data_IF_116732000225
#
_entry.id   IF_116732000225
#
_cell.length_a   1.000
_cell.length_b   1.000
_cell.length_c   1.000
_cell.angle_alpha   90.00
_cell.angle_beta   90.00
_cell.angle_gamma   90.00
#
_symmetry.space_group_name_H-M   'P 1'
#
loop_
_entity.id
_entity.type
_entity.pdbx_description
1 polymer ?
#
# COMPACT_ATOMS: atom_id res chain seq x y z
N UNK A 1 27.34 -46.15 13.76
CA UNK A 1 28.40 -45.80 12.49
C UNK A 1 28.56 -43.89 12.36
N UNK A 2 29.63 -43.79 13.98
CA UNK A 2 29.99 -42.82 13.80
C UNK A 2 29.14 -41.46 14.36
N UNK A 3 28.89 -40.93 15.44
CA UNK A 3 30.15 -40.18 16.19
C UNK A 3 31.28 -38.95 15.64
N UNK A 4 31.88 -37.95 15.87
CA UNK A 4 32.47 -36.73 15.39
C UNK A 4 31.58 -35.70 15.33
N UNK A 5 31.45 -34.31 15.63
CA UNK A 5 32.49 -33.67 16.30
C UNK A 5 32.06 -32.51 16.93
N UNK A 6 32.35 -32.20 18.68
CA UNK A 6 32.77 -31.84 19.47
C UNK A 6 33.58 -30.34 19.33
N UNK A 7 33.75 -29.42 19.86
CA UNK A 7 34.81 -28.31 19.71
C UNK A 7 35.57 -27.52 18.59
N UNK A 8 35.40 -26.39 18.77
CA UNK A 8 36.15 -25.41 18.95
C UNK A 8 35.72 -23.80 18.38
N UNK A 9 35.00 -23.18 19.63
CA UNK A 9 35.76 -21.95 19.63
C UNK A 9 36.17 -21.51 21.41
N UNK A 10 37.29 -21.60 21.71
CA UNK A 10 37.23 -20.46 23.18
C UNK A 10 37.85 -19.31 23.18
N UNK A 11 37.97 -18.40 24.03
CA UNK A 11 38.53 -17.05 24.16
C UNK A 11 38.17 -16.16 23.37
N UNK A 12 37.06 -14.95 23.51
CA UNK A 12 37.07 -13.67 23.44
C UNK A 12 36.80 -13.17 24.84
N UNK A 13 37.77 -11.94 25.38
CA UNK A 13 37.32 -11.43 26.89
C UNK A 13 35.99 -10.60 26.95
N UNK A 14 35.69 -10.66 27.98
CA UNK A 14 34.23 -10.47 28.37
C UNK A 14 34.45 -9.18 28.94
N UNK A 15 34.00 -8.06 28.23
CA UNK A 15 33.81 -6.79 28.43
C UNK A 15 32.42 -6.50 29.06
N UNK A 16 32.47 -6.18 30.08
CA UNK A 16 31.39 -6.01 31.17
C UNK A 16 30.29 -5.13 30.77
N UNK A 17 29.09 -5.41 31.02
CA UNK A 17 28.18 -4.24 30.62
C UNK A 17 27.12 -4.72 31.89
N UNK A 18 26.96 -4.12 33.18
CA UNK A 18 26.62 -4.20 34.40
C UNK A 18 25.15 -3.95 33.60
N UNK A 19 24.43 -5.27 34.00
CA UNK A 19 22.71 -5.00 34.01
C UNK A 19 21.98 -4.36 35.10
N UNK A 20 21.81 -3.43 35.02
CA UNK A 20 21.03 -2.53 35.98
C UNK A 20 19.54 -2.60 36.07
N UNK A 21 19.39 -3.80 36.80
CA UNK A 21 18.06 -4.26 37.40
C UNK A 21 17.40 -3.02 37.87
N UNK A 22 16.48 -2.07 36.99
CA UNK A 22 15.95 -1.03 37.99
C UNK A 22 14.17 -1.13 37.62
N UNK A 23 13.90 -2.04 39.07
CA UNK A 23 12.08 -1.77 38.88
C UNK A 23 11.79 -0.64 39.80
N UNK A 24 10.71 0.12 39.42
CA UNK A 24 10.55 1.23 40.01
C UNK A 24 9.83 1.87 39.30
N UNK A 25 8.31 1.78 38.66
CA UNK A 25 7.20 3.32 38.62
C UNK A 25 7.77 4.05 37.71
N UNK A 26 7.21 3.41 36.11
CA UNK A 26 6.60 4.56 35.44
C UNK A 26 5.10 3.93 35.85
N UNK A 27 4.63 5.87 36.16
CA UNK A 27 3.50 6.05 35.98
C UNK A 27 2.44 5.54 34.85
N UNK A 28 1.26 5.24 34.80
CA UNK A 28 0.55 4.88 33.48
C UNK A 28 0.21 6.45 32.35
N UNK A 29 0.54 6.03 31.76
CA UNK A 29 0.63 6.80 30.50
C UNK A 29 -1.15 6.90 29.55
N UNK A 30 -1.68 7.05 30.50
CA UNK A 30 -3.01 7.71 30.38
C UNK A 30 -2.88 9.59 30.09
N UNK A 31 -2.19 9.52 28.87
CA UNK A 31 -2.50 11.04 28.44
C UNK A 31 -3.33 10.85 27.26
N UNK A 32 -4.31 11.47 27.62
CA UNK A 32 -5.13 12.22 26.47
C UNK A 32 -4.44 13.47 25.78
N UNK A 33 -4.57 12.80 24.50
CA UNK A 33 -4.25 13.60 23.40
C UNK A 33 -5.75 14.32 22.98
N UNK A 34 -5.77 15.55 23.67
CA UNK A 34 -7.25 16.22 23.32
C UNK A 34 -6.98 17.88 21.69
N UNK A 35 -7.94 17.21 20.68
CA UNK A 35 -7.86 18.23 19.42
C UNK A 35 -7.95 19.28 20.00
N UNK A 36 -7.98 20.24 19.79
CA UNK A 36 -8.80 21.76 19.71
C UNK A 36 -9.59 22.28 19.27
N UNK A 37 -10.11 20.85 18.38
CA UNK A 37 -11.87 20.65 18.23
C UNK A 37 -12.57 19.75 19.11
N UNK A 38 -13.51 20.02 20.05
CA UNK A 38 -13.79 18.54 20.89
C UNK A 38 -14.43 17.70 20.22
N UNK A 39 -14.09 17.26 19.04
CA UNK A 39 -14.10 15.71 18.52
C UNK A 39 -12.78 14.82 18.70
N UNK A 40 -13.41 14.19 19.72
CA UNK A 40 -12.28 13.08 20.13
C UNK A 40 -12.07 11.95 18.84
N UNK A 41 -10.67 12.07 17.59
CA UNK A 41 -10.88 10.72 16.58
C UNK A 41 -10.75 9.61 17.40
N UNK A 42 -11.47 8.89 17.55
CA UNK A 42 -11.56 7.33 18.35
C UNK A 42 -10.59 6.84 17.86
N UNK A 43 -9.22 6.33 18.53
CA UNK A 43 -8.37 5.64 17.83
C UNK A 43 -8.73 4.37 17.04
N UNK A 44 -8.87 3.68 16.08
CA UNK A 44 -9.13 2.60 15.38
C UNK A 44 -9.52 1.34 16.17
N UNK A 45 -10.11 0.08 16.58
CA UNK A 45 -9.90 -0.43 17.40
C UNK A 45 -10.14 -1.97 16.22
N UNK A 46 -9.08 -2.91 16.59
CA UNK A 46 -9.37 -4.30 16.13
C UNK A 46 -10.05 -5.11 16.76
N UNK A 47 -11.03 -6.04 15.59
CA UNK A 47 -11.79 -7.13 16.08
C UNK A 47 -11.60 -8.52 15.67
N UNK A 48 -11.20 -9.96 16.17
CA UNK A 48 -11.34 -11.23 15.74
C UNK A 48 -12.51 -11.40 15.38
N UNK A 49 -13.00 -12.21 14.63
CA UNK A 49 -14.02 -12.77 14.17
C UNK A 49 -13.70 -14.18 13.57
N UNK A 50 -14.48 -14.76 14.04
CA UNK A 50 -14.50 -16.28 13.72
C UNK A 50 -15.85 -17.01 12.94
N UNK A 51 -15.58 -16.70 12.00
CA UNK A 51 -16.75 -17.20 11.18
C UNK A 51 -17.35 -19.22 11.05
N UNK A 52 -18.21 -19.10 11.88
CA UNK A 52 -18.48 -20.86 12.06
C UNK A 52 -19.20 -21.13 11.09
N UNK A 53 -18.85 -22.15 9.86
CA UNK A 53 -20.26 -22.99 9.32
C UNK A 53 -21.10 -23.48 9.99
N UNK A 54 -22.17 -23.26 9.79
CA UNK A 54 -23.35 -23.64 10.52
C UNK A 54 -23.88 -25.61 10.30
N UNK A 55 -23.72 -26.11 8.91
CA UNK A 55 -23.13 -27.33 8.61
C UNK A 55 -22.19 -28.07 8.52
N UNK A 56 -22.14 -29.23 9.17
CA UNK A 56 -21.19 -30.27 9.06
C UNK A 56 -20.86 -31.00 7.60
N UNK A 57 -19.25 -30.70 7.49
CA UNK A 57 -18.44 -31.47 6.17
C UNK A 57 -18.86 -30.24 5.51
N UNK A 58 -18.96 -28.66 5.76
CA UNK A 58 -18.25 -27.62 5.39
C UNK A 58 -16.84 -27.11 5.38
N UNK A 59 -15.86 -27.09 4.45
CA UNK A 59 -15.83 -26.61 3.04
C UNK A 59 -16.20 -28.02 1.99
N UNK A 60 -15.92 -28.83 2.87
CA UNK A 60 -15.51 -30.20 1.56
C UNK A 60 -17.36 -30.78 0.84
N UNK A 61 -18.33 -30.33 1.14
CA UNK A 61 -19.74 -30.52 0.39
C UNK A 61 -20.22 -29.20 0.83
N UNK A 62 -19.97 -28.31 -0.06
CA UNK A 62 -20.65 -27.25 -0.34
C UNK A 62 -21.44 -27.42 -1.26
N UNK A 63 -22.75 -26.69 -1.59
CA UNK A 63 -24.10 -27.13 -2.13
C UNK A 63 -24.15 -25.91 -3.09
N UNK A 64 -24.28 -25.65 -4.77
CA UNK A 64 -23.54 -24.55 -5.72
C UNK A 64 -24.32 -23.38 -5.18
N UNK A 65 -25.64 -23.23 -4.35
CA UNK A 65 -25.97 -22.08 -3.23
C UNK A 65 -24.48 -21.75 -2.55
N UNK A 66 -23.85 -22.24 -1.56
CA UNK A 66 -23.32 -22.27 -0.91
C UNK A 66 -21.87 -21.69 -1.60
N UNK A 67 -21.41 -22.36 -2.64
CA UNK A 67 -20.52 -21.94 -3.29
C UNK A 67 -20.65 -20.64 -4.16
N UNK A 68 -21.79 -20.43 -4.71
CA UNK A 68 -22.29 -19.07 -4.59
C UNK A 68 -22.18 -17.88 -4.14
N UNK A 69 -22.60 -18.01 -2.58
CA UNK A 69 -22.59 -17.44 -1.13
C UNK A 69 -20.87 -17.32 -1.38
N UNK A 70 -20.50 -18.17 -0.78
CA UNK A 70 -18.97 -18.12 -0.46
C UNK A 70 -18.26 -17.17 -1.36
N UNK A 71 -18.48 -17.56 -2.98
CA UNK A 71 -17.75 -16.04 -4.03
C UNK A 71 -18.60 -14.64 -3.35
N UNK A 72 -20.10 -14.67 -3.17
CA UNK A 72 -20.30 -13.56 -2.72
C UNK A 72 -19.39 -12.46 -1.47
N UNK A 73 -19.24 -13.19 -0.29
CA UNK A 73 -18.52 -13.10 0.48
C UNK A 73 -17.10 -13.15 0.14
N UNK A 74 -16.36 -13.54 -0.20
CA UNK A 74 -14.74 -13.31 -0.62
C UNK A 74 -14.71 -11.95 -1.55
N UNK A 75 -15.55 -11.32 -2.22
CA UNK A 75 -15.73 -10.18 -2.91
C UNK A 75 -16.24 -9.54 -2.14
N UNK A 76 -16.83 -9.44 -1.19
CA UNK A 76 -17.58 -8.80 0.18
C UNK A 76 -16.03 -8.64 1.16
N UNK A 77 -15.33 -8.85 1.80
CA UNK A 77 -14.38 -9.39 2.40
C UNK A 77 -13.21 -8.31 1.47
N UNK A 78 -13.37 -8.80 0.10
CA UNK A 78 -11.72 -7.94 -0.40
C UNK A 78 -12.49 -6.42 -0.54
N UNK A 79 -13.85 -6.40 -0.72
CA UNK A 79 -13.90 -4.86 -1.04
C UNK A 79 -13.85 -4.07 0.54
N UNK A 80 -13.51 -4.69 2.16
CA UNK A 80 -13.35 -4.40 2.90
C UNK A 80 -12.36 -4.05 3.44
N UNK A 81 -11.21 -5.31 2.87
CA UNK A 81 -9.51 -4.84 2.76
C UNK A 81 -9.05 -3.68 1.98
N UNK A 82 -10.03 -3.21 0.97
CA UNK A 82 -9.87 -2.35 0.21
C UNK A 82 -9.68 -0.98 0.92
N UNK A 83 -10.77 -0.75 1.73
CA UNK A 83 -11.58 0.18 2.77
C UNK A 83 -10.53 0.20 3.86
N UNK A 84 -9.61 -0.67 4.07
CA UNK A 84 -8.32 -0.93 5.47
C UNK A 84 -9.88 -1.46 6.32
N UNK A 85 -10.68 -1.45 6.35
CA UNK A 85 -11.30 -2.11 7.59
C UNK A 85 -11.00 -3.82 7.49
N UNK A 86 -10.96 -4.26 6.73
CA UNK A 86 -10.28 -5.80 7.12
C UNK A 86 -8.89 -5.92 6.96
N UNK A 87 -8.25 -6.30 8.01
CA UNK A 87 -6.60 -6.18 7.84
C UNK A 87 -6.17 -7.72 7.60
N UNK A 88 -6.75 -8.63 7.71
CA UNK A 88 -6.67 -10.12 7.32
C UNK A 88 -7.96 -11.06 7.09
N UNK A 89 -8.13 -11.94 6.12
CA UNK A 89 -9.58 -12.97 6.15
C UNK A 89 -8.80 -13.91 5.42
N UNK A 90 -9.11 -15.10 6.01
CA UNK A 90 -9.14 -16.66 5.51
C UNK A 90 -9.41 -17.61 5.94
N UNK A 91 -9.34 -18.79 5.15
CA UNK A 91 -9.69 -19.94 6.10
C UNK A 91 -8.77 -20.40 6.59
N UNK A 92 -9.46 -20.99 8.13
CA UNK A 92 -8.55 -21.53 8.84
C UNK A 92 -8.80 -23.40 8.68
N UNK A 93 -8.05 -24.64 8.73
CA UNK A 93 -8.21 -25.74 8.61
C UNK A 93 -7.78 -26.43 9.54
N UNK A 94 -8.37 -27.19 9.78
CA UNK A 94 -8.83 -28.25 11.35
C UNK A 94 -8.08 -26.81 12.54
N UNK A 95 -8.91 -26.57 13.58
CA UNK A 95 -10.78 -26.89 13.15
C UNK A 95 -11.19 -26.09 11.80
N UNK A 96 -12.07 -25.95 11.08
CA UNK A 96 -12.47 -25.83 10.08
C UNK A 96 -13.31 -24.13 10.68
N UNK A 97 -12.99 -23.01 10.49
CA UNK A 97 -13.54 -21.81 10.29
C UNK A 97 -13.00 -20.61 9.13
N UNK A 98 -13.70 -19.69 9.17
CA UNK A 98 -13.33 -18.18 8.61
C UNK A 98 -12.80 -17.59 9.74
N UNK A 99 -11.36 -16.97 9.32
CA UNK A 99 -10.30 -15.99 10.20
C UNK A 99 -11.43 -14.88 9.40
N UNK A 100 -11.35 -13.65 9.90
CA UNK A 100 -11.41 -12.25 9.71
C UNK A 100 -10.95 -11.49 10.82
N UNK A 101 -9.54 -10.18 10.49
CA UNK A 101 -9.50 -8.82 11.62
C UNK A 101 -10.28 -7.77 11.06
N UNK A 102 -10.88 -7.43 11.99
CA UNK A 102 -11.74 -6.49 11.15
C UNK A 102 -10.75 -4.92 11.90
N UNK A 103 -10.82 -3.56 11.25
CA UNK A 103 -10.29 -2.78 12.12
C UNK A 103 -11.74 -1.45 12.05
N UNK A 104 -11.99 -0.68 13.00
CA UNK A 104 -13.33 0.05 12.73
C UNK A 104 -12.83 0.72 13.95
N UNK A 105 -13.96 1.65 14.20
CA UNK A 105 -14.05 2.80 15.20
C UNK A 105 -14.72 2.52 15.92
N UNK A 106 -15.46 1.53 16.26
CA UNK A 106 -16.42 0.84 17.27
C UNK A 106 -16.98 -0.40 17.34
N UNK A 107 -17.60 -1.77 18.07
CA UNK A 107 -17.64 -2.74 18.07
C UNK A 107 -19.09 -3.09 17.61
N UNK A 108 -19.89 -1.77 17.22
CA UNK A 108 -20.78 -1.86 16.86
C UNK A 108 -20.82 -2.02 14.99
N UNK A 109 -20.15 -1.39 14.97
CA UNK A 109 -19.74 -0.99 13.19
C UNK A 109 -19.02 -2.30 12.63
N UNK A 110 -17.80 -2.91 13.41
CA UNK A 110 -17.63 -4.34 13.57
C UNK A 110 -18.70 -5.10 12.96
N UNK A 111 -19.78 -5.27 14.05
CA UNK A 111 -20.97 -6.15 13.95
C UNK A 111 -21.82 -6.01 13.17
N UNK A 112 -21.59 -4.87 12.82
CA UNK A 112 -22.94 -4.39 11.40
C UNK A 112 -22.08 -5.24 10.08
N UNK A 113 -20.56 -4.91 10.40
CA UNK A 113 -20.13 -5.28 8.99
C UNK A 113 -20.26 -6.53 8.83
N UNK A 114 -19.94 -7.50 10.40
CA UNK A 114 -20.08 -8.88 9.80
C UNK A 114 -21.75 -9.78 9.54
N UNK A 115 -22.61 -8.47 10.34
CA UNK A 115 -23.80 -9.00 9.75
C UNK A 115 -24.49 -8.66 8.39
N UNK A 116 -23.83 -7.89 7.85
CA UNK A 116 -24.08 -7.70 6.62
C UNK A 116 -22.74 -8.57 5.18
N UNK A 117 -22.20 -9.43 6.05
CA UNK A 117 -21.32 -10.99 5.14
C UNK A 117 -22.75 -11.32 4.45
N UNK A 118 -22.09 -11.89 3.34
CA UNK A 118 -23.32 -12.39 2.77
C UNK A 118 -23.65 -13.89 3.35
N UNK A 119 -22.33 -14.30 3.50
CA UNK A 119 -22.25 -15.87 4.27
C UNK A 119 -22.70 -15.73 6.02
N UNK A 120 -22.91 -14.70 6.15
CA UNK A 120 -23.51 -14.94 7.63
C UNK A 120 -25.15 -14.72 7.21
N UNK A 121 -25.96 -13.33 6.20
CA UNK A 121 -27.26 -13.41 5.98
C UNK A 121 -27.88 -14.20 5.23
N UNK A 122 -27.36 -15.09 4.85
CA UNK A 122 -28.09 -16.51 4.21
C UNK A 122 -27.26 -17.71 4.85
N UNK A 123 -26.89 -17.23 6.00
CA UNK A 123 -27.04 -18.65 7.26
C UNK A 123 -25.94 -19.39 6.96
N UNK A 124 -25.13 -19.97 6.10
CA UNK A 124 -23.92 -20.45 5.48
C UNK A 124 -23.02 -20.37 6.95
N UNK A 125 -22.65 -19.28 7.72
CA UNK A 125 -21.84 -18.94 8.39
C UNK A 125 -22.58 -18.32 9.26
N UNK A 126 -21.93 -18.75 11.05
CA UNK A 126 -22.67 -17.82 12.28
C UNK A 126 -21.42 -17.31 12.80
N UNK A 127 -21.19 -16.43 13.36
CA UNK A 127 -19.94 -15.55 14.20
C UNK A 127 -19.93 -15.26 15.75
N UNK A 128 -18.65 -15.58 15.73
CA UNK A 128 -18.01 -15.12 17.27
C UNK A 128 -17.31 -13.94 16.68
N UNK A 129 -17.52 -12.88 17.74
CA UNK A 129 -16.22 -12.09 17.78
C UNK A 129 -16.16 -11.31 19.32
N UNK A 130 -14.75 -11.01 19.17
CA UNK A 130 -13.86 -10.78 20.00
C UNK A 130 -12.84 -9.11 20.15
N UNK A 131 -12.74 -8.56 20.75
CA UNK A 131 -11.84 -7.09 20.65
C UNK A 131 -10.98 -7.82 20.85
N UNK A 132 -10.02 -7.25 19.91
CA UNK A 132 -8.61 -7.71 19.35
C UNK A 132 -7.01 -6.64 19.94
N UNK A 133 -6.14 -6.80 19.92
CA UNK A 133 -5.31 -5.75 19.85
C UNK A 133 -4.22 -6.29 18.86
N UNK A 134 -4.05 -5.58 17.74
CA UNK A 134 -2.80 -6.07 16.62
C UNK A 134 -1.79 -5.60 17.55
N UNK A 135 -0.92 -5.98 18.01
CA UNK A 135 0.25 -6.11 18.50
C UNK A 135 1.50 -5.62 17.54
N UNK A 136 1.50 -6.75 16.58
CA UNK A 136 2.42 -6.34 15.32
C UNK A 136 1.78 -6.77 14.13
N UNK A 137 2.22 -5.89 13.13
CA UNK A 137 1.73 -6.11 11.77
C UNK A 137 2.84 -6.26 10.94
N UNK A 138 2.75 -7.46 10.04
CA UNK A 138 3.28 -7.08 8.97
C UNK A 138 2.92 -6.18 8.06
N UNK A 139 3.96 -5.41 6.82
CA UNK A 139 3.70 -4.51 5.58
C UNK A 139 3.72 -6.23 4.91
N UNK A 140 2.63 -6.64 4.86
CA UNK A 140 2.30 -7.42 3.48
C UNK A 140 1.77 -6.65 2.71
N UNK A 141 3.35 -5.89 1.59
CA UNK A 141 3.28 -6.07 0.18
C UNK A 141 2.24 -6.92 -0.19
N UNK A 142 1.01 -7.18 -1.17
CA UNK A 142 0.33 -8.40 -1.70
C UNK A 142 1.73 -8.97 -2.33
N UNK A 143 1.42 -10.20 -2.24
CA UNK A 143 2.69 -11.22 -3.29
C UNK A 143 2.96 -11.19 -4.65
N UNK A 144 1.30 -10.45 -4.96
CA UNK A 144 1.22 -9.92 -7.04
C UNK A 144 0.98 -8.22 -6.61
N UNK A 145 1.97 -7.25 -6.87
CA UNK A 145 1.38 -5.71 -7.19
C UNK A 145 1.74 -5.61 -8.52
N UNK A 146 2.73 -6.54 -9.39
CA UNK A 146 3.32 -6.39 -10.60
C UNK A 146 2.86 -7.27 -11.32
N UNK A 147 2.16 -7.13 -12.46
CA UNK A 147 1.68 -7.96 -13.53
C UNK A 147 2.91 -9.15 -14.01
N UNK A 148 2.84 -10.33 -13.26
CA UNK A 148 3.78 -11.68 -13.84
C UNK A 148 4.74 -11.63 -15.52
N UNK A 149 3.85 -11.29 -16.05
CA UNK A 149 4.25 -11.81 -17.28
C UNK A 149 3.99 -10.27 -18.11
N UNK A 150 4.74 -9.08 -17.71
CA UNK A 150 4.32 -7.79 -18.42
C UNK A 150 4.43 -8.03 -19.65
N UNK A 151 3.82 -7.35 -21.05
CA UNK A 151 4.48 -6.91 -22.06
C UNK A 151 5.53 -6.18 -22.54
N UNK A 152 5.95 -6.24 -23.14
CA UNK A 152 7.61 -5.45 -24.00
C UNK A 152 7.53 -3.80 -24.22
N UNK A 153 6.52 -2.91 -23.66
CA UNK A 153 5.92 -2.07 -24.12
C UNK A 153 6.89 -1.64 -23.37
N UNK A 154 7.60 -0.28 -23.60
CA UNK A 154 8.14 1.09 -22.54
C UNK A 154 7.12 2.16 -23.52
N UNK A 155 6.15 3.36 -22.66
CA UNK A 155 5.83 4.43 -23.05
C UNK A 155 7.25 5.54 -22.86
N UNK A 156 7.48 6.28 -23.91
CA UNK A 156 8.86 6.91 -23.48
C UNK A 156 8.72 8.17 -23.94
N UNK A 157 8.65 9.53 -23.07
CA UNK A 157 8.31 10.83 -23.38
C UNK A 157 10.08 11.69 -22.58
N UNK A 158 10.15 12.29 -23.09
CA UNK A 158 11.42 13.21 -23.21
C UNK A 158 11.14 14.95 -23.46
N UNK A 159 11.97 15.65 -22.28
CA UNK A 159 12.00 17.40 -22.59
C UNK A 159 12.86 18.04 -22.00
N UNK A 160 13.32 18.75 -22.50
CA UNK A 160 14.24 19.38 -21.82
C UNK A 160 14.45 20.98 -21.41
N UNK A 161 14.67 21.31 -20.27
CA UNK A 161 13.89 22.26 -19.33
C UNK A 161 15.27 23.05 -19.13
N UNK A 162 15.11 24.49 -19.18
CA UNK A 162 16.28 25.07 -18.55
C UNK A 162 16.05 25.55 -17.11
N UNK A 163 16.92 24.63 -16.66
CA UNK A 163 17.02 24.71 -14.98
C UNK A 163 18.17 23.98 -14.71
N UNK A 164 18.76 24.45 -12.92
CA UNK A 164 19.61 23.30 -12.73
C UNK A 164 19.11 21.96 -12.27
N UNK A 165 19.92 20.71 -12.86
CA UNK A 165 20.29 19.83 -11.89
C UNK A 165 19.80 19.62 -10.79
N UNK A 166 20.30 20.46 -9.80
CA UNK A 166 19.56 20.31 -8.21
C UNK A 166 17.83 20.75 -8.38
N UNK A 167 18.05 21.52 -8.86
CA UNK A 167 16.31 22.09 -9.24
C UNK A 167 15.90 20.98 -9.23
N UNK A 168 16.11 20.81 -10.08
CA UNK A 168 14.87 19.18 -11.50
C UNK A 168 14.84 18.07 -10.46
N UNK A 169 16.19 17.91 -9.66
CA UNK A 169 16.01 17.09 -8.72
C UNK A 169 15.09 17.13 -7.41
N UNK A 170 15.41 18.37 -6.94
CA UNK A 170 14.64 18.72 -5.50
C UNK A 170 12.87 18.11 -6.19
N UNK A 171 12.95 18.92 -7.22
CA UNK A 171 11.27 19.19 -7.64
C UNK A 171 10.71 17.68 -8.02
N UNK A 172 11.41 17.02 -8.66
CA UNK A 172 11.10 15.20 -8.38
C UNK A 172 11.15 14.67 -7.31
N UNK A 173 11.73 14.94 -6.19
CA UNK A 173 12.17 14.13 -5.09
C UNK A 173 12.03 14.58 -3.73
N UNK A 174 10.98 15.71 -3.36
CA UNK A 174 10.41 16.33 -2.40
C UNK A 174 8.80 16.54 -2.23
N UNK A 175 7.99 16.34 -1.64
CA UNK A 175 6.85 16.94 -1.54
C UNK A 175 6.84 18.16 -1.61
N UNK A 176 7.55 19.51 -1.19
CA UNK A 176 7.15 20.54 -1.91
C UNK A 176 7.77 21.06 -3.19
N UNK A 177 8.69 20.15 -3.42
CA UNK A 177 9.10 20.16 -5.33
C UNK A 177 7.98 19.56 -6.24
N UNK A 178 7.01 18.31 -5.83
CA UNK A 178 5.89 17.56 -6.45
C UNK A 178 4.89 18.52 -6.32
N UNK A 179 4.66 18.98 -5.39
CA UNK A 179 3.81 19.78 -5.39
C UNK A 179 3.59 20.77 -6.08
N UNK A 180 4.69 21.53 -6.63
CA UNK A 180 5.31 23.03 -7.43
C UNK A 180 4.38 23.16 -8.66
N UNK A 181 4.50 21.69 -9.09
CA UNK A 181 3.93 21.39 -10.64
C UNK A 181 2.85 19.92 -11.17
N UNK A 182 2.80 19.48 -10.14
CA UNK A 182 2.57 18.14 -10.72
C UNK A 182 0.89 18.05 -10.04
N UNK A 183 0.64 18.04 -8.85
CA UNK A 183 -0.70 18.62 -8.33
C UNK A 183 -0.28 19.53 -6.79
N UNK A 184 -1.57 19.57 -6.01
CA UNK A 184 -1.95 21.02 -4.80
C UNK A 184 -1.21 19.95 -3.77
N UNK A 185 -1.18 18.87 -3.74
CA UNK A 185 -1.09 17.68 -2.61
C UNK A 185 -0.31 16.57 -2.98
N UNK A 186 0.67 16.14 -1.80
CA UNK A 186 1.52 15.09 -2.30
C UNK A 186 2.07 14.35 -0.93
N UNK A 187 2.69 13.48 -1.00
CA UNK A 187 3.41 12.94 0.04
C UNK A 187 4.42 12.17 -0.72
N UNK A 188 6.40 12.67 -0.59
CA UNK A 188 7.60 12.06 -0.97
C UNK A 188 8.18 11.84 0.21
N UNK A 189 9.10 10.85 0.10
CA UNK A 189 9.81 10.68 0.75
C UNK A 189 11.09 9.67 0.17
N UNK A 190 12.56 10.29 -0.34
CA UNK A 190 13.36 9.69 -0.67
C UNK A 190 14.26 8.92 0.00
N UNK A 191 13.59 7.66 -0.16
CA UNK A 191 14.17 6.62 0.49
C UNK A 191 13.64 5.27 -0.09
N UNK A 192 14.15 4.14 -0.42
CA UNK A 192 13.74 2.70 -0.73
C UNK A 192 12.68 2.30 0.01
N UNK A 193 11.80 1.77 -0.68
CA UNK A 193 10.24 2.15 -0.06
C UNK A 193 9.45 2.98 0.45
N UNK A 194 9.87 4.47 0.34
CA UNK A 194 9.16 5.50 1.05
C UNK A 194 7.90 5.82 0.26
N UNK A 195 7.19 6.55 0.40
CA UNK A 195 6.01 6.81 -0.59
C UNK A 195 6.28 8.28 -1.17
N UNK A 196 5.52 7.92 -2.54
CA UNK A 196 5.49 8.47 -3.37
C UNK A 196 4.35 8.51 -4.10
N UNK A 197 3.43 9.23 -3.14
CA UNK A 197 2.13 9.50 -3.14
C UNK A 197 1.64 10.75 -3.89
N UNK A 198 0.27 10.97 -4.98
CA UNK A 198 0.06 12.18 -5.45
C UNK A 198 -1.14 12.56 -5.28
N UNK A 199 -2.18 13.29 -5.13
CA UNK A 199 -3.30 13.25 -4.42
C UNK A 199 -4.21 14.41 -5.36
N UNK A 200 -5.17 14.06 -5.93
CA UNK A 200 -5.86 14.78 -7.47
C UNK A 200 -7.34 14.82 -6.56
N UNK A 201 -8.28 13.89 -5.76
CA UNK A 201 -9.33 14.34 -5.52
C UNK A 201 -9.05 13.97 -3.90
N UNK A 202 -9.07 15.14 -3.04
CA UNK A 202 -9.28 14.93 -1.58
C UNK A 202 -10.46 15.22 -0.80
N UNK A 203 -11.65 14.36 -1.49
CA UNK A 203 -13.28 14.44 -1.49
C UNK A 203 -13.01 12.88 -1.69
N UNK A 204 -12.12 11.84 -2.51
CA UNK A 204 -12.39 10.32 -2.39
C UNK A 204 -12.26 10.28 -0.93
N UNK A 205 -12.55 8.78 -1.08
CA UNK A 205 -12.51 7.58 0.25
C UNK A 205 -10.50 7.56 0.22
N UNK A 206 -10.11 7.36 1.42
CA UNK A 206 -8.96 6.48 1.67
C UNK A 206 -8.21 5.67 0.68
N UNK A 207 -7.60 5.68 -0.12
CA UNK A 207 -7.06 4.61 -1.18
C UNK A 207 -7.84 5.04 -2.26
N UNK A 208 -8.23 6.14 -3.02
CA UNK A 208 -8.89 6.29 -4.12
C UNK A 208 -8.46 8.19 -4.38
N UNK A 209 -7.87 8.96 -3.65
CA UNK A 209 -7.45 9.98 -4.01
C UNK A 209 -6.17 10.60 -4.62
N UNK A 210 -5.39 9.38 -5.05
CA UNK A 210 -4.98 9.58 -6.49
C UNK A 210 -3.73 8.07 -6.15
N UNK A 211 -2.36 8.31 -6.30
CA UNK A 211 -1.29 7.63 -6.20
C UNK A 211 -1.36 6.53 -5.10
N UNK A 212 -2.01 6.84 -3.69
CA UNK A 212 -1.76 5.93 -2.13
C UNK A 212 -1.58 4.41 -2.21
N UNK A 213 0.09 4.16 -2.02
CA UNK A 213 0.19 3.41 -1.79
C UNK A 213 1.68 2.98 -3.27
N UNK A 214 1.97 3.96 -3.80
CA UNK A 214 2.91 4.36 -5.07
C UNK A 214 4.33 4.52 -4.10
N UNK A 215 5.01 3.84 -4.16
CA UNK A 215 6.58 3.61 -3.46
C UNK A 215 7.99 4.22 -4.13
N UNK A 216 8.66 4.74 -3.77
CA UNK A 216 9.65 5.02 -4.11
C UNK A 216 10.44 3.79 -4.55
N UNK A 217 11.08 3.17 -5.52
CA UNK A 217 11.45 1.77 -5.93
C UNK A 217 13.36 1.87 -5.49
N UNK A 218 13.58 2.59 -6.52
CA UNK A 218 15.41 2.97 -6.06
C UNK A 218 15.76 4.19 -7.19
N UNK A 219 16.77 4.95 -6.59
CA UNK A 219 17.56 6.13 -6.95
C UNK A 219 18.65 6.35 -6.94
N UNK A 220 19.66 6.65 -8.14
CA UNK A 220 20.77 7.59 -8.37
C UNK A 220 21.19 8.89 -7.99
N UNK A 221 21.80 9.26 -6.93
CA UNK A 221 21.45 10.99 -6.93
C UNK A 221 21.41 11.35 -8.16
N UNK A 222 20.62 12.71 -8.41
CA UNK A 222 21.05 13.39 -9.40
C UNK A 222 21.27 12.40 -10.82
N UNK A 223 20.54 11.50 -10.58
CA UNK A 223 20.72 10.85 -12.30
C UNK A 223 19.60 10.39 -12.67
N UNK A 224 19.22 9.52 -12.04
CA UNK A 224 17.86 8.08 -11.94
C UNK A 224 16.84 8.20 -10.37
N UNK A 225 15.09 8.42 -11.00
CA UNK A 225 14.16 8.42 -9.96
C UNK A 225 13.63 6.82 -10.98
N UNK A 226 13.33 5.94 -9.87
CA UNK A 226 12.46 4.98 -10.01
C UNK A 226 11.04 4.83 -8.89
N UNK A 227 9.73 4.89 -9.51
CA UNK A 227 8.79 4.84 -8.83
C UNK A 227 7.99 3.86 -9.27
N UNK A 228 7.09 3.44 -8.51
CA UNK A 228 5.73 2.93 -8.89
C UNK A 228 4.42 3.25 -8.76
N UNK A 229 3.38 2.80 -9.82
CA UNK A 229 2.38 3.88 -10.14
C UNK A 229 1.29 3.25 -10.60
N UNK A 230 0.36 3.26 -9.59
CA UNK A 230 -0.73 2.84 -9.94
C UNK A 230 -1.73 3.39 -11.21
N UNK A 231 -2.85 2.44 -11.41
CA UNK A 231 -4.15 3.05 -12.58
C UNK A 231 -5.20 3.70 -11.96
N UNK A 232 -6.06 4.97 -12.41
CA UNK A 232 -7.01 5.52 -11.43
C UNK A 232 -8.14 4.73 -11.01
N UNK A 233 -9.01 5.09 -10.30
CA UNK A 233 -10.36 4.53 -9.41
C UNK A 233 -11.23 3.90 -10.80
N UNK A 234 -11.29 4.75 -11.52
CA UNK A 234 -12.12 4.01 -12.93
C UNK A 234 -11.71 2.70 -13.74
N UNK A 235 -10.55 2.42 -13.34
CA UNK A 235 -9.92 1.15 -14.07
C UNK A 235 -10.19 0.06 -13.22
N UNK A 236 -10.84 0.37 -12.28
CA UNK A 236 -11.20 -0.88 -11.11
C UNK A 236 -10.05 -2.01 -10.92
N UNK A 237 -9.85 -3.19 -10.98
CA UNK A 237 -9.13 -4.08 -10.10
C UNK A 237 -7.85 -3.94 -10.97
N UNK A 238 -7.57 -2.71 -12.06
CA UNK A 238 -6.30 -2.90 -12.86
C UNK A 238 -5.48 -1.61 -11.93
N UNK A 239 -6.13 -0.93 -11.11
CA UNK A 239 -5.72 -0.05 -10.33
C UNK A 239 -4.48 -0.98 -9.10
N UNK A 240 -4.96 -2.12 -8.88
CA UNK A 240 -4.11 -3.02 -8.12
C UNK A 240 -2.99 -3.65 -8.89
N UNK A 241 -2.87 -3.29 -10.04
CA UNK A 241 -1.33 -3.85 -11.00
C UNK A 241 -0.65 -2.53 -10.94
N UNK A 242 0.39 -2.56 -10.31
CA UNK A 242 1.48 -1.44 -10.21
C UNK A 242 2.33 -1.33 -11.09
N UNK A 243 2.57 -0.37 -12.08
CA UNK A 243 3.64 -0.24 -13.10
C UNK A 243 4.70 0.56 -12.64
N UNK A 244 5.49 0.94 -13.55
CA UNK A 244 6.91 1.37 -12.92
C UNK A 244 7.18 2.81 -13.89
N UNK A 245 7.68 3.97 -13.07
CA UNK A 245 8.21 4.87 -14.12
C UNK A 245 9.41 5.16 -13.52
N UNK A 246 10.56 4.93 -14.85
CA UNK A 246 11.70 5.45 -14.64
C UNK A 246 11.91 7.17 -15.25
N UNK A 247 12.57 8.12 -14.31
CA UNK A 247 13.24 8.99 -14.85
C UNK A 247 14.27 9.06 -14.82
N UNK A 248 15.16 9.01 -16.04
CA UNK A 248 16.63 9.60 -15.88
C UNK A 248 17.09 11.36 -16.17
N UNK A 249 17.73 11.62 -15.55
CA UNK A 249 18.32 13.24 -15.62
C UNK A 249 19.67 13.12 -16.59
N UNK A 250 19.84 14.12 -17.20
CA UNK A 250 20.69 14.01 -17.99
C UNK A 250 21.28 15.83 -17.49
N UNK A 251 22.70 16.38 -17.62
CA UNK A 251 22.75 18.00 -17.15
C UNK A 251 23.49 17.58 -19.00
N UNK A 252 22.69 18.83 -19.64
CA UNK A 252 23.07 19.44 -20.96
C UNK A 252 23.90 20.64 -21.12
N UNK A 253 24.37 21.17 -22.33
CA UNK A 253 25.11 22.27 -22.18
C UNK A 253 24.12 23.77 -22.04
N UNK A 254 24.40 24.98 -21.87
CA UNK A 254 23.67 26.40 -21.46
C UNK A 254 22.99 25.88 -20.35
N UNK A 255 23.23 25.01 -19.50
CA UNK A 255 22.41 25.07 -18.06
C UNK A 255 20.73 24.49 -18.44
N UNK A 256 20.85 23.39 -19.27
CA UNK A 256 19.37 22.64 -19.53
C UNK A 256 20.11 21.29 -18.95
N UNK A 257 18.86 20.82 -18.53
CA UNK A 257 18.55 19.49 -17.93
C UNK A 257 17.63 19.02 -18.83
N UNK A 258 18.25 17.35 -19.11
CA UNK A 258 16.91 16.34 -20.11
C UNK A 258 16.73 15.67 -19.40
N UNK A 259 14.80 15.42 -19.22
CA UNK A 259 14.28 14.96 -18.61
C UNK A 259 13.89 13.76 -19.36
N UNK A 260 13.75 12.28 -19.02
CA UNK A 260 13.52 10.95 -19.95
C UNK A 260 12.87 10.35 -19.01
N UNK A 261 11.57 10.22 -19.50
CA UNK A 261 10.39 9.24 -18.91
C UNK A 261 10.49 7.99 -19.34
N UNK A 262 10.48 7.11 -18.60
CA UNK A 262 10.22 5.82 -19.33
C UNK A 262 9.15 4.77 -18.07
N UNK A 263 8.03 4.34 -18.96
CA UNK A 263 6.78 4.05 -18.16
C UNK A 263 6.55 2.37 -18.80
N UNK A 264 6.86 1.59 -18.15
CA UNK A 264 6.37 -0.06 -18.52
C UNK A 264 5.92 -1.09 -16.99
N UNK A 265 5.89 -2.33 -17.75
CA UNK A 265 5.07 -3.00 -16.57
C UNK A 265 3.66 -3.05 -17.05
N UNK A 266 3.27 -2.70 -18.26
CA UNK A 266 1.60 -2.66 -19.05
C UNK A 266 1.42 -4.50 -19.25
N UNK A 267 -0.01 -4.86 -18.91
CA UNK A 267 -0.41 -6.13 -18.92
C UNK A 267 -0.80 -5.95 -20.45
N UNK A 268 -1.65 -7.09 -20.94
CA UNK A 268 -1.89 -7.19 -22.11
C UNK A 268 -3.43 -7.18 -22.07
N UNK A 269 -4.30 -6.92 -23.16
CA UNK A 269 -5.78 -6.66 -23.55
C UNK A 269 -5.90 -5.35 -23.56
N UNK A 270 -7.69 -5.54 -24.05
CA UNK A 270 -7.78 -3.81 -24.24
C UNK A 270 -8.14 -3.00 -23.01
N UNK A 271 -8.37 -2.99 -22.05
CA UNK A 271 -8.15 -2.22 -20.93
C UNK A 271 -7.11 -1.55 -20.45
N UNK A 272 -6.05 -2.53 -20.75
CA UNK A 272 -4.25 -2.07 -20.90
C UNK A 272 -3.83 -1.12 -21.69
N UNK A 273 -4.56 -1.31 -22.79
CA UNK A 273 -4.27 -0.75 -24.42
C UNK A 273 -4.87 0.54 -23.70
N UNK A 274 -5.87 1.00 -22.98
CA UNK A 274 -6.94 2.00 -22.86
C UNK A 274 -5.94 2.97 -21.71
N UNK A 275 -5.23 2.10 -21.24
CA UNK A 275 -5.15 2.74 -19.40
C UNK A 275 -3.60 3.24 -20.12
N UNK A 276 -2.78 2.56 -21.30
CA UNK A 276 -1.65 3.07 -21.83
C UNK A 276 -2.04 4.07 -22.55
N UNK A 277 -2.94 4.71 -23.25
CA UNK A 277 -3.39 5.71 -23.87
C UNK A 277 -3.65 6.73 -23.23
N UNK A 278 -4.38 6.45 -21.88
CA UNK A 278 -4.76 7.24 -20.84
C UNK A 278 -3.13 7.88 -20.40
N UNK A 279 -2.32 7.34 -19.95
CA UNK A 279 -1.19 7.98 -19.06
C UNK A 279 -0.16 8.57 -20.14
N UNK A 280 -0.51 8.06 -21.89
CA UNK A 280 0.01 8.52 -22.98
C UNK A 280 -0.04 10.55 -22.63
N UNK A 281 -1.44 10.59 -22.97
CA UNK A 281 -2.06 11.88 -22.21
C UNK A 281 -1.79 12.68 -21.17
N UNK A 282 -1.87 12.07 -20.13
CA UNK A 282 -1.27 12.54 -18.61
C UNK A 282 0.01 12.49 -18.21
N UNK A 283 1.10 11.89 -18.91
CA UNK A 283 2.07 12.47 -18.51
C UNK A 283 2.90 13.67 -19.48
N UNK A 284 2.10 13.47 -20.99
CA UNK A 284 1.93 14.37 -21.43
C UNK A 284 2.34 16.18 -20.86
N UNK A 285 0.80 16.21 -20.06
CA UNK A 285 0.13 17.53 -19.65
C UNK A 285 1.50 17.61 -18.22
N UNK A 286 1.26 16.50 -17.59
CA UNK A 286 2.41 16.52 -16.31
C UNK A 286 3.89 17.25 -16.86
N UNK A 287 4.61 16.74 -17.77
CA UNK A 287 5.66 17.15 -18.34
C UNK A 287 5.89 18.74 -19.00
N UNK A 288 4.49 19.00 -19.69
CA UNK A 288 4.14 20.26 -19.68
C UNK A 288 4.32 21.53 -18.38
N UNK A 289 3.66 20.60 -17.54
CA UNK A 289 3.27 21.85 -16.35
C UNK A 289 4.31 21.62 -15.65
N UNK A 290 5.60 20.50 -15.49
CA UNK A 290 6.98 20.78 -15.24
C UNK A 290 7.65 21.90 -16.03
N UNK A 291 7.60 21.68 -17.41
CA UNK A 291 8.26 22.74 -18.24
C UNK A 291 7.78 24.00 -17.80
N UNK A 292 6.60 24.36 -17.89
CA UNK A 292 6.21 25.58 -17.55
C UNK A 292 7.03 25.94 -15.97
N UNK A 293 6.70 25.45 -15.03
CA UNK A 293 7.38 25.27 -13.40
C UNK A 293 8.82 25.62 -13.71
N UNK A 294 9.70 24.51 -14.38
CA UNK A 294 11.43 25.32 -14.82
C UNK A 294 11.48 27.04 -15.34
N UNK A 295 10.40 27.38 -15.91
CA UNK A 295 10.52 28.44 -16.81
C UNK A 295 10.57 29.46 -15.96
N UNK A 296 9.51 29.53 -15.01
CA UNK A 296 8.74 30.59 -13.83
C UNK A 296 10.41 30.76 -12.95
N UNK A 297 11.05 29.99 -12.50
CA UNK A 297 12.08 30.03 -11.73
C UNK A 297 13.60 30.95 -12.00
#
# INVERSE_FOLDING_TARGET
>A
MYSVCRERYSTIPALGMAMVLAFGLFPNVEALESTEDGSTVSQPKQFFVQLLPVRDGFPENMTDDEERIMSEHFEYLKNLTRQGKVLMAGPCFDPTFGLVVLETGTQEEAAALIDNDPSVIEGVNTYKMQQMRVSLMANHVPAVRYVVEPSDRVMKKEIEVTSSLQSVWRDWTTTEGVQSFFADHAHVELRPGGPFEIYFNQNAPEGQRGSEGCRILSYLPMTMLTFEWNAPPSFGDLRYEYTRVIIVFAEMPEGKVKLSLSHLGWGHGEKWNELYEYFDRAWDYVLSSFAQHCDQQ
#
